data_IF_710705202040
#
_entry.id   IF_710705202040
#
_cell.length_a   1.000
_cell.length_b   1.000
_cell.length_c   1.000
_cell.angle_alpha   90.00
_cell.angle_beta   90.00
_cell.angle_gamma   90.00
#
_symmetry.space_group_name_H-M   'P 1'
#
loop_
_entity.id
_entity.type
_entity.pdbx_description
1 polymer ?
#
# COMPACT_ATOMS: atom_id res chain seq x y z
N UNK A 1 6.79 -6.10 0.13
CA UNK A 1 8.58 -5.20 -0.11
C UNK A 1 9.27 -6.33 -1.05
N UNK A 2 9.61 -5.95 -2.53
CA UNK A 2 10.55 -6.61 -3.10
C UNK A 2 11.69 -7.00 -2.44
N UNK A 3 12.23 -8.53 -2.76
CA UNK A 3 13.85 -8.21 -2.42
C UNK A 3 15.10 -7.38 -2.92
N UNK A 4 15.84 -7.21 -2.77
CA UNK A 4 17.00 -7.13 -3.81
C UNK A 4 17.38 -7.27 -4.78
N UNK A 5 17.82 -8.66 -4.55
CA UNK A 5 17.76 -9.50 -5.67
C UNK A 5 16.63 -9.80 -6.58
N UNK A 6 15.41 -9.32 -6.14
CA UNK A 6 14.20 -9.38 -7.45
C UNK A 6 13.66 -8.05 -7.86
N UNK A 7 15.06 -6.83 -7.75
CA UNK A 7 14.64 -5.58 -8.11
C UNK A 7 14.83 -5.44 -9.61
N UNK A 8 14.25 -5.01 -10.66
CA UNK A 8 14.44 -4.88 -12.31
C UNK A 8 15.01 -3.41 -12.03
N UNK A 9 15.94 -3.28 -13.01
CA UNK A 9 16.22 -1.79 -13.66
C UNK A 9 15.46 -0.58 -13.59
N UNK A 10 15.41 0.33 -12.57
CA UNK A 10 14.36 1.21 -12.61
C UNK A 10 13.26 1.36 -11.35
N UNK A 11 13.08 -0.34 -10.78
CA UNK A 11 12.29 -0.29 -10.06
C UNK A 11 12.27 1.11 -8.47
N UNK A 12 11.85 1.38 -7.54
CA UNK A 12 12.12 2.25 -6.43
C UNK A 12 12.35 1.04 -5.48
N UNK A 13 13.67 1.05 -4.66
CA UNK A 13 13.97 0.16 -3.36
C UNK A 13 13.22 0.60 -2.37
N UNK A 14 12.51 -0.49 -1.61
CA UNK A 14 11.53 0.01 -0.44
C UNK A 14 10.31 0.57 -0.56
N UNK A 15 9.88 0.48 -1.90
CA UNK A 15 8.24 1.08 -2.54
C UNK A 15 7.94 -0.16 -3.47
N UNK A 16 8.98 -1.06 -4.03
CA UNK A 16 8.28 -1.91 -4.98
C UNK A 16 7.61 -3.04 -3.91
N UNK A 17 6.38 -3.57 -4.54
CA UNK A 17 5.47 -4.69 -3.85
C UNK A 17 5.29 -5.45 -5.03
N UNK A 18 5.57 -6.63 -4.77
CA UNK A 18 4.94 -7.93 -5.37
C UNK A 18 3.70 -7.74 -6.26
N UNK A 19 2.38 -7.25 -5.66
CA UNK A 19 1.56 -7.45 -5.71
C UNK A 19 0.83 -6.03 -5.55
N UNK A 20 0.42 -5.55 -6.14
CA UNK A 20 -0.08 -3.85 -5.97
C UNK A 20 -1.59 -3.81 -6.26
N UNK A 21 -2.25 -3.37 -5.45
CA UNK A 21 -3.14 -3.22 -5.20
C UNK A 21 -3.89 -2.31 -6.61
N UNK A 22 -4.81 -3.15 -6.78
CA UNK A 22 -5.24 -2.24 -8.36
C UNK A 22 -7.03 -1.57 -7.97
N UNK A 23 -7.57 -0.62 -8.12
CA UNK A 23 -8.50 0.26 -8.15
C UNK A 23 -9.19 0.32 -8.99
N UNK A 24 -10.13 0.52 -9.36
CA UNK A 24 -11.13 1.83 -10.50
C UNK A 24 -10.99 2.88 -10.15
N UNK A 25 -10.56 4.12 -11.23
CA UNK A 25 -10.79 5.20 -10.97
C UNK A 25 -12.04 5.91 -11.22
N UNK A 26 -12.42 6.73 -10.69
CA UNK A 26 -13.76 7.81 -11.22
C UNK A 26 -14.99 7.42 -10.26
N UNK A 27 -14.83 6.30 -9.20
CA UNK A 27 -15.70 5.74 -8.35
C UNK A 27 -15.43 6.04 -6.93
N UNK A 28 -16.72 6.11 -6.25
CA UNK A 28 -16.28 5.89 -4.45
C UNK A 28 -16.18 4.96 -4.11
N UNK A 29 -14.52 4.63 -3.27
CA UNK A 29 -14.46 3.42 -2.72
C UNK A 29 -14.35 3.95 -1.25
N UNK A 30 -15.13 2.78 -0.29
CA UNK A 30 -14.82 2.80 0.75
C UNK A 30 -13.94 1.48 1.04
N UNK A 31 -12.62 2.19 2.06
CA UNK A 31 -11.68 1.40 2.70
C UNK A 31 -11.85 0.84 3.92
N UNK A 32 -12.25 -0.75 4.19
CA UNK A 32 -12.13 -1.01 5.96
C UNK A 32 -10.88 -1.58 6.16
N UNK A 33 -10.20 -1.00 7.20
CA UNK A 33 -8.86 -1.70 7.19
C UNK A 33 -9.09 -2.45 8.94
N UNK A 34 -8.56 -3.16 8.95
CA UNK A 34 -8.47 -4.28 10.51
C UNK A 34 -6.86 -4.17 10.40
N UNK A 35 -6.02 -4.84 11.78
CA UNK A 35 -5.40 -5.46 12.01
C UNK A 35 -5.72 -6.89 12.41
N UNK A 36 -4.61 -8.28 12.13
CA UNK A 36 -4.96 -9.61 12.45
C UNK A 36 -4.00 -9.34 13.88
N UNK A 37 -2.88 -8.89 14.41
CA UNK A 37 -2.09 -8.83 15.31
C UNK A 37 -2.07 -7.97 16.11
N UNK A 38 -1.02 -6.67 15.50
CA UNK A 38 -1.02 -5.76 16.14
C UNK A 38 -1.69 -4.38 15.67
N UNK A 39 -1.57 -3.02 16.14
CA UNK A 39 -1.40 -1.61 15.46
C UNK A 39 -1.24 -1.61 14.34
N UNK A 40 -1.47 -1.47 13.00
CA UNK A 40 -0.74 -1.07 12.16
C UNK A 40 -2.00 0.14 11.58
N UNK A 41 -0.66 0.97 10.75
CA UNK A 41 -1.13 2.34 9.62
C UNK A 41 -1.25 1.69 7.96
N UNK A 42 -2.25 2.52 7.55
CA UNK A 42 -2.19 2.00 6.32
C UNK A 42 -2.16 3.36 5.66
N UNK A 43 -1.48 4.19 4.80
CA UNK A 43 -1.11 5.29 3.83
C UNK A 43 -0.93 5.45 2.98
N UNK A 44 -1.77 5.99 2.20
CA UNK A 44 -1.55 6.88 0.72
C UNK A 44 -1.39 8.18 0.23
N UNK A 45 -0.09 8.58 0.71
CA UNK A 45 0.05 10.22 0.27
C UNK A 45 -0.37 11.00 -0.79
N UNK A 46 -0.33 9.98 -1.79
CA UNK A 46 -0.57 10.61 -3.49
C UNK A 46 -2.11 11.16 -3.49
N UNK A 47 -2.94 10.52 -2.71
CA UNK A 47 -4.54 10.27 -2.79
C UNK A 47 -5.09 11.27 -1.31
N UNK A 48 -4.18 11.50 -0.35
CA UNK A 48 -3.72 12.02 0.85
C UNK A 48 -5.09 11.52 1.91
N UNK A 49 -5.07 10.00 1.96
CA UNK A 49 -5.89 9.03 2.94
C UNK A 49 -4.39 8.68 3.83
N UNK A 50 -4.98 8.53 5.07
CA UNK A 50 -4.22 8.34 6.32
C UNK A 50 -5.26 7.58 7.13
N UNK A 51 -4.93 6.49 7.40
CA UNK A 51 -6.12 5.74 7.93
C UNK A 51 -5.43 4.60 8.97
N UNK A 52 -5.23 5.11 10.55
CA UNK A 52 -4.55 4.71 11.56
C UNK A 52 -5.76 3.82 12.78
N UNK A 53 -5.18 2.57 12.64
CA UNK A 53 -5.94 1.69 13.48
C UNK A 53 -5.66 1.74 14.92
N UNK A 54 -6.91 1.68 15.85
CA UNK A 54 -6.72 1.40 17.32
C UNK A 54 -6.79 -0.28 17.79
#
# INVERSE_FOLDING_TARGET
>A
MKSLDQLELGEPRLLEVDNRCVVPCDVNIRFCITSGDVIHSWALPKIMVDITQR
#
